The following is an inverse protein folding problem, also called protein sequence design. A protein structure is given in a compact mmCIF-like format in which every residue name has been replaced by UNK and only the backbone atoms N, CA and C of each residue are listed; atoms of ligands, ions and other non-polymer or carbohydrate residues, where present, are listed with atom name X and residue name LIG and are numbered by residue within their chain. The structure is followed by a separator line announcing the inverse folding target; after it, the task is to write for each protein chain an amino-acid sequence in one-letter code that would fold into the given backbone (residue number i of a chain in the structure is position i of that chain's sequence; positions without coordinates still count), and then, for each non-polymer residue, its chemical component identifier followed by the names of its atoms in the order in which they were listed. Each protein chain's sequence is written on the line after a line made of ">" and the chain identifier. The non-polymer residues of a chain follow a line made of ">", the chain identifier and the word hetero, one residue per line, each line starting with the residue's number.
data_IF_785108496710
#
_entry.id   IF_785108496710
#
_cell.length_a   1.000
_cell.length_b   1.000
_cell.length_c   1.000
_cell.angle_alpha   90.00
_cell.angle_beta   90.00
_cell.angle_gamma   90.00
#
_symmetry.space_group_name_H-M   'P 1'
#
loop_
_entity.id
_entity.type
_entity.pdbx_description
1 polymer ?
#
# COMPACT_ATOMS: atom_id res chain seq x y z
N UNK A 1 8.98 -30.07 2.73
CA UNK A 1 8.96 -30.13 2.11
C UNK A 1 8.81 -30.19 2.22
N UNK A 2 9.08 -29.94 1.61
CA UNK A 2 8.76 -29.61 1.29
C UNK A 2 8.72 -29.21 0.87
N UNK A 3 8.42 -29.35 0.84
CA UNK A 3 8.15 -28.87 0.18
C UNK A 3 8.23 -29.33 -1.08
N UNK A 4 8.56 -29.10 -0.79
CA UNK A 4 8.65 -28.68 -1.29
C UNK A 4 8.49 -28.74 -2.15
N UNK A 5 8.71 -28.86 -1.99
CA UNK A 5 8.70 -28.59 -3.25
C UNK A 5 8.45 -28.44 -3.68
N UNK A 6 8.31 -28.49 -3.71
CA UNK A 6 8.08 -27.97 -4.10
C UNK A 6 8.30 -27.57 -4.69
N UNK A 7 7.61 -27.62 -4.97
CA UNK A 7 7.63 -26.75 -5.66
C UNK A 7 7.97 -26.29 -6.55
N UNK A 8 7.55 -26.01 -6.78
CA UNK A 8 7.43 -25.21 -7.67
C UNK A 8 7.33 -24.50 -7.83
N UNK A 9 6.82 -24.16 -7.54
CA UNK A 9 5.91 -23.67 -8.27
C UNK A 9 7.03 -22.65 -8.53
N UNK A 10 6.79 -21.97 -9.79
CA UNK A 10 7.84 -21.28 -9.86
C UNK A 10 7.45 -19.94 -9.75
N UNK A 11 6.36 -19.49 -9.80
CA UNK A 11 6.02 -18.54 -9.54
C UNK A 11 6.05 -17.92 -7.94
N UNK A 12 5.92 -18.86 -7.57
CA UNK A 12 6.21 -18.79 -6.39
C UNK A 12 7.38 -18.22 -5.84
N UNK A 13 7.40 -17.63 -5.19
CA UNK A 13 8.19 -17.31 -4.73
C UNK A 13 8.65 -16.47 -3.70
N UNK A 14 8.05 -16.49 -3.34
CA UNK A 14 8.32 -16.45 -2.13
C UNK A 14 8.30 -16.12 -1.31
N UNK A 15 7.56 -16.52 -0.82
CA UNK A 15 7.87 -16.82 1.03
C UNK A 15 8.69 -16.51 1.52
N UNK A 16 9.27 -15.74 2.37
CA UNK A 16 10.66 -16.39 2.87
C UNK A 16 10.93 -16.79 3.47
N UNK A 17 11.90 -17.80 3.59
CA UNK A 17 12.60 -19.18 4.16
C UNK A 17 11.39 -18.98 5.57
N UNK A 18 11.29 -20.42 5.80
CA UNK A 18 10.96 -21.10 7.08
C UNK A 18 11.83 -20.14 8.57
N UNK A 19 11.19 -19.66 9.49
CA UNK A 19 12.31 -19.15 10.26
C UNK A 19 11.52 -19.54 12.19
N UNK A 20 12.32 -20.30 12.96
CA UNK A 20 11.31 -20.78 13.90
C UNK A 20 11.10 -19.52 14.50
N UNK A 21 9.92 -19.38 15.64
CA UNK A 21 9.21 -18.38 16.08
C UNK A 21 10.15 -17.74 16.59
N UNK A 22 10.96 -18.13 17.40
CA UNK A 22 11.53 -17.54 18.36
C UNK A 22 12.82 -16.73 17.62
N UNK A 23 12.54 -16.71 16.61
CA UNK A 23 13.82 -16.11 16.11
C UNK A 23 13.18 -14.69 15.08
N UNK A 24 11.68 -14.96 14.88
CA UNK A 24 11.08 -14.34 14.12
C UNK A 24 11.30 -12.99 14.30
N UNK A 25 11.36 -12.71 15.55
CA UNK A 25 10.81 -10.99 16.05
C UNK A 25 11.97 -10.26 15.71
N UNK A 26 13.16 -10.85 15.33
CA UNK A 26 14.25 -10.23 15.09
C UNK A 26 14.74 -10.54 13.65
N UNK A 27 14.12 -11.07 12.71
CA UNK A 27 14.36 -11.65 11.53
C UNK A 27 13.95 -10.48 10.74
N UNK A 28 14.42 -9.87 9.33
CA UNK A 28 14.28 -8.64 8.74
C UNK A 28 12.95 -8.96 7.72
N UNK A 29 12.86 -10.39 7.49
CA UNK A 29 12.08 -10.75 6.73
C UNK A 29 10.74 -10.80 7.16
N UNK A 30 10.58 -10.94 8.49
CA UNK A 30 9.65 -10.98 9.25
C UNK A 30 9.47 -9.73 9.68
N UNK A 31 7.79 -9.26 9.91
CA UNK A 31 7.44 -8.34 11.06
C UNK A 31 6.32 -9.23 11.38
N UNK A 32 6.71 -8.64 13.04
CA UNK A 32 5.33 -10.05 13.93
C UNK A 32 4.72 -8.75 14.71
N UNK A 33 5.30 -7.68 14.51
CA UNK A 33 4.19 -6.84 15.00
C UNK A 33 2.84 -6.67 14.64
N UNK A 34 2.40 -6.88 15.32
CA UNK A 34 1.06 -7.29 14.52
C UNK A 34 -0.54 -5.90 14.58
N UNK A 35 0.10 -4.84 15.07
CA UNK A 35 -0.28 -3.60 15.42
C UNK A 35 0.12 -3.22 13.23
N UNK A 36 1.10 -3.43 12.56
CA UNK A 36 1.74 -2.97 11.31
C UNK A 36 0.73 -3.42 10.50
N UNK A 37 0.46 -5.23 10.54
CA UNK A 37 -0.65 -5.39 9.86
C UNK A 37 -1.90 -5.44 9.67
N UNK A 38 -2.56 -4.75 11.05
CA UNK A 38 -3.67 -4.77 11.23
C UNK A 38 -4.31 -3.25 10.57
N UNK A 39 -5.57 -3.08 10.31
CA UNK A 39 -6.13 -2.08 9.67
C UNK A 39 -6.02 -0.92 10.50
N UNK A 40 -6.07 0.25 10.18
CA UNK A 40 -6.18 1.31 11.16
C UNK A 40 -6.62 2.28 10.63
N UNK A 41 -7.50 3.33 11.42
CA UNK A 41 -8.60 4.54 10.48
C UNK A 41 -7.59 5.61 10.74
N UNK A 42 -7.59 6.58 9.66
CA UNK A 42 -6.72 8.12 9.85
C UNK A 42 -7.60 9.09 9.22
N UNK A 43 -7.91 9.95 9.87
CA UNK A 43 -8.43 11.23 9.32
C UNK A 43 -7.34 12.16 8.96
N UNK A 44 -7.51 12.69 8.02
CA UNK A 44 -6.68 13.76 7.71
C UNK A 44 -7.64 14.95 7.08
N UNK A 45 -7.48 16.03 7.52
CA UNK A 45 -8.91 17.32 7.13
C UNK A 45 -7.70 18.31 6.92
N UNK A 46 -8.27 18.82 5.45
CA UNK A 46 -7.57 20.22 5.52
C UNK A 46 -8.49 20.84 5.57
N UNK A 47 -8.09 22.37 5.34
CA UNK A 47 -9.08 23.05 5.46
C UNK A 47 -9.81 23.61 4.00
N UNK A 48 -9.39 23.42 2.76
CA UNK A 48 -10.00 23.56 1.42
C UNK A 48 -9.30 22.37 0.46
N UNK A 49 -9.85 22.25 -0.67
CA UNK A 49 -10.04 20.97 -1.15
C UNK A 49 -8.25 21.65 -2.51
N UNK A 50 -8.07 23.20 -2.28
CA UNK A 50 -6.94 23.01 -2.85
C UNK A 50 -5.52 23.00 -2.53
N UNK A 51 -5.43 22.91 -0.69
CA UNK A 51 -4.45 21.83 -0.18
C UNK A 51 -4.36 20.71 -0.67
N UNK A 52 -2.74 21.12 -0.11
CA UNK A 52 -2.12 19.16 -0.64
C UNK A 52 -2.78 18.43 0.11
N UNK A 53 -2.93 17.00 -0.20
CA UNK A 53 -2.81 15.96 0.39
C UNK A 53 -1.66 15.33 1.54
N UNK A 54 -0.41 15.94 0.97
CA UNK A 54 0.79 15.39 1.22
C UNK A 54 1.29 14.06 1.31
N UNK A 55 0.81 13.42 0.38
CA UNK A 55 1.02 11.77 0.14
C UNK A 55 1.12 11.62 -1.54
N UNK A 56 1.13 10.98 -2.09
CA UNK A 56 1.04 10.61 -3.58
C UNK A 56 0.81 8.98 -3.69
N UNK A 57 -0.03 8.49 -4.16
CA UNK A 57 -0.71 6.80 -4.30
C UNK A 57 -0.23 6.67 -5.72
N UNK A 58 -0.37 5.39 -5.59
CA UNK A 58 0.03 4.15 -6.98
C UNK A 58 -0.64 3.33 -6.86
N UNK A 59 -0.32 2.26 -8.35
CA UNK A 59 -1.18 1.11 -8.35
C UNK A 59 -3.27 1.54 -8.81
N UNK A 60 -3.66 0.63 -8.57
CA UNK A 60 -4.87 0.90 -8.97
C UNK A 60 -5.31 -0.33 -10.00
N UNK A 61 -6.54 -0.69 -10.14
CA UNK A 61 -7.42 -1.67 -10.55
C UNK A 61 -7.11 -2.17 -12.12
N UNK A 62 -6.33 -1.05 -13.06
CA UNK A 62 -5.78 -1.28 -14.20
C UNK A 62 -4.40 -1.60 -13.79
N UNK A 63 -3.85 -1.91 -12.66
CA UNK A 63 -2.79 -2.50 -12.76
C UNK A 63 -2.60 -3.51 -11.90
N UNK A 64 -3.64 -4.28 -11.56
CA UNK A 64 -4.05 -5.29 -11.06
C UNK A 64 -3.17 -5.36 -9.29
N UNK A 65 -3.13 -4.08 -9.26
CA UNK A 65 -3.09 -4.52 -7.22
C UNK A 65 -4.05 -3.06 -6.79
N UNK A 66 -4.08 -3.18 -5.87
CA UNK A 66 -4.61 -1.91 -4.78
C UNK A 66 -4.01 -0.50 -4.81
N UNK A 67 -4.48 0.15 -3.95
CA UNK A 67 -3.64 1.59 -3.88
C UNK A 67 -3.29 2.07 -2.57
N UNK A 68 -1.71 2.02 -2.66
CA UNK A 68 -0.61 2.25 -2.29
C UNK A 68 -0.61 3.55 -1.58
N UNK A 69 0.44 4.69 -0.87
CA UNK A 69 0.95 5.32 -0.37
C UNK A 69 2.21 5.09 -1.46
N UNK A 70 2.48 5.98 -1.97
CA UNK A 70 3.93 6.00 -2.60
C UNK A 70 4.99 6.80 -2.24
N UNK A 71 4.59 8.33 -1.64
CA UNK A 71 6.03 8.67 -1.07
C UNK A 71 4.33 9.59 -0.22
N UNK A 72 5.02 9.81 1.14
CA UNK A 72 4.89 10.99 2.00
C UNK A 72 5.58 11.98 2.30
N UNK A 73 4.80 13.31 1.97
CA UNK A 73 6.05 14.60 2.17
C UNK A 73 6.23 15.02 3.60
N UNK A 74 7.63 15.24 3.42
CA UNK A 74 7.71 15.97 5.32
C UNK A 74 7.10 17.03 5.71
N UNK A 75 7.02 17.14 6.72
CA UNK A 75 6.18 18.76 7.13
C UNK A 75 5.10 18.91 7.08
N UNK A 76 4.12 17.74 6.64
CA UNK A 76 2.94 17.64 6.15
C UNK A 76 1.93 16.89 7.56
N UNK A 77 0.75 17.31 7.43
CA UNK A 77 -0.48 16.92 8.16
C UNK A 77 -0.01 15.18 8.10
N UNK A 78 -0.07 14.68 6.87
CA UNK A 78 0.20 13.15 6.50
C UNK A 78 1.24 12.94 7.23
N UNK A 79 2.25 13.05 7.10
CA UNK A 79 3.35 12.72 7.82
C UNK A 79 3.13 12.60 9.43
N UNK A 80 2.51 13.66 9.72
CA UNK A 80 2.21 13.97 11.04
C UNK A 80 1.23 12.68 11.82
N UNK A 81 0.27 12.50 10.93
CA UNK A 81 -0.64 11.49 11.12
C UNK A 81 -0.30 10.14 11.22
N UNK A 82 1.28 9.74 10.66
CA UNK A 82 1.87 8.49 10.68
C UNK A 82 1.49 7.64 9.77
N UNK A 83 1.17 8.46 8.62
CA UNK A 83 0.61 7.83 7.41
C UNK A 83 2.43 7.50 6.84
N UNK A 84 3.05 6.65 6.03
CA UNK A 84 3.91 5.92 5.50
C UNK A 84 3.85 5.57 3.84
N UNK A 85 4.87 5.39 3.21
CA UNK A 85 4.76 4.84 2.21
C UNK A 85 4.79 3.16 2.73
N UNK A 86 4.32 2.49 1.16
CA UNK A 86 3.70 1.09 1.10
C UNK A 86 2.78 0.97 2.01
N UNK A 87 1.88 2.25 2.74
CA UNK A 87 0.53 1.89 3.60
C UNK A 87 -0.28 2.05 2.17
N UNK A 88 -1.37 0.59 2.48
CA UNK A 88 -2.83 0.14 1.39
C UNK A 88 -3.80 1.26 1.82
N UNK A 89 -3.98 1.77 0.89
CA UNK A 89 -5.67 2.60 1.19
C UNK A 89 -6.27 1.48 0.66
N UNK A 90 -7.05 1.00 1.74
CA UNK A 90 -8.58 -0.20 1.79
C UNK A 90 -9.63 0.70 1.82
N UNK A 91 -9.81 1.66 2.00
CA UNK A 91 -11.23 2.42 2.00
C UNK A 91 -11.10 4.20 2.47
N UNK A 92 -11.87 4.37 1.76
CA UNK A 92 -11.99 6.10 1.89
C UNK A 92 -13.36 6.62 1.99
N UNK A 93 -13.54 6.97 2.85
CA UNK A 93 -15.20 7.89 3.25
C UNK A 93 -15.77 6.78 2.84
N UNK A 94 -16.18 5.43 3.48
CA UNK A 94 -16.74 4.13 3.36
C UNK A 94 -17.02 3.75 1.87
N UNK A 95 -15.78 4.42 0.81
CA UNK A 95 -15.80 3.62 -0.41
C UNK A 95 -14.30 2.66 -0.66
N UNK A 96 -14.72 1.96 -0.70
CA UNK A 96 -13.50 0.65 -1.12
C UNK A 96 -12.53 1.31 -2.06
N UNK A 97 -11.18 0.90 -1.81
CA UNK A 97 -10.21 1.36 -3.06
C UNK A 97 -9.29 -0.06 -3.22
N UNK A 98 -10.34 -1.29 -2.52
CA UNK A 98 -9.38 -2.49 -3.40
C UNK A 98 -9.58 -2.34 -4.58
N UNK A 99 -10.90 -1.97 -5.40
CA UNK A 99 -10.71 -2.25 -6.98
C UNK A 99 -11.43 -1.17 -7.25
N UNK A 100 -10.04 -0.24 -7.44
CA UNK A 100 -10.74 0.78 -7.92
C UNK A 100 -9.79 1.84 -9.02
N UNK A 101 -9.84 2.48 -9.81
CA UNK A 101 -8.79 2.66 -10.82
C UNK A 101 -8.52 3.84 -10.46
N UNK A 102 -7.05 4.24 -10.78
CA UNK A 102 -6.14 5.03 -10.45
C UNK A 102 -6.87 6.31 -10.22
N UNK A 103 -7.22 6.73 -11.09
CA UNK A 103 -7.39 8.41 -11.48
C UNK A 103 -8.76 8.67 -10.73
N UNK A 104 -9.76 7.48 -10.22
CA UNK A 104 -11.01 7.47 -9.67
C UNK A 104 -10.50 7.55 -8.29
N UNK A 105 -9.78 7.10 -7.66
CA UNK A 105 -8.81 6.92 -6.42
C UNK A 105 -8.29 8.47 -6.49
N UNK A 106 -7.77 8.72 -7.06
CA UNK A 106 -7.18 10.46 -6.80
C UNK A 106 -8.59 11.33 -7.06
N UNK A 107 -9.42 11.39 -7.73
CA UNK A 107 -10.74 12.16 -7.73
C UNK A 107 -11.08 11.73 -6.32
N UNK A 108 -11.87 10.87 -5.54
CA UNK A 108 -12.21 10.62 -4.67
C UNK A 108 -11.15 11.88 -3.51
N UNK A 109 -10.00 11.12 -3.45
CA UNK A 109 -9.37 12.26 -2.30
C UNK A 109 -9.05 13.57 -2.51
N UNK A 110 -9.01 13.73 -3.87
CA UNK A 110 -8.91 15.55 -3.61
C UNK A 110 -10.45 15.85 -3.93
N UNK A 111 -11.28 15.72 -4.08
CA UNK A 111 -12.37 16.08 -3.74
C UNK A 111 -13.24 16.21 -2.31
N UNK A 112 -12.10 15.88 -1.02
CA UNK A 112 -12.85 15.59 -0.04
C UNK A 112 -12.03 16.48 0.74
N UNK A 113 -12.49 17.51 1.82
CA UNK A 113 -11.24 18.18 2.88
C UNK A 113 -11.52 17.09 4.08
N UNK A 114 -12.22 16.15 4.17
CA UNK A 114 -11.97 15.15 5.49
C UNK A 114 -12.14 13.88 4.93
N UNK A 115 -10.85 13.05 5.47
CA UNK A 115 -10.64 11.91 4.35
C UNK A 115 -10.35 10.85 5.55
N UNK A 116 -11.22 10.43 5.32
CA UNK A 116 -11.68 8.87 6.85
C UNK A 116 -10.99 7.61 5.82
N UNK A 117 -9.76 7.52 6.40
CA UNK A 117 -9.01 6.18 5.70
C UNK A 117 -9.16 5.27 6.35
N UNK A 118 -8.99 3.99 5.93
CA UNK A 118 -8.93 2.58 6.39
C UNK A 118 -7.40 2.35 5.54
N UNK A 119 -6.44 1.81 6.38
CA UNK A 119 -5.39 1.74 6.09
C UNK A 119 -4.52 0.39 6.16
N UNK A 120 -4.16 -0.60 5.67
CA UNK A 120 -2.80 -1.76 6.37
C UNK A 120 -1.56 -1.38 5.68
N UNK A 121 -0.27 -1.33 6.53
CA UNK A 121 0.82 -1.19 6.44
C UNK A 121 1.41 -2.96 5.37
N UNK A 122 1.71 -2.77 4.29
CA UNK A 122 1.49 -3.59 3.56
C UNK A 122 3.02 -3.64 2.33
N UNK A 123 4.10 -3.52 2.81
CA UNK A 123 5.28 -3.21 1.82
C UNK A 123 5.35 -4.46 1.05
N UNK A 124 5.10 -5.91 0.99
CA UNK A 124 4.89 -7.01 0.03
C UNK A 124 4.17 -6.29 -0.89
N UNK A 125 2.94 -5.95 -0.98
CA UNK A 125 2.00 -5.92 -1.45
C UNK A 125 2.48 -4.58 -2.35
N UNK A 126 3.38 -3.55 -1.90
CA UNK A 126 3.48 -2.66 -2.20
C UNK A 126 5.00 -3.20 -3.78
N UNK A 127 6.17 -3.68 -3.10
CA UNK A 127 6.56 -3.65 -3.95
C UNK A 127 6.25 -4.40 -5.26
N UNK A 128 4.96 -5.52 -5.03
CA UNK A 128 4.91 -5.70 -5.92
C UNK A 128 4.23 -5.05 -7.02
N UNK A 129 3.64 -3.75 -6.65
CA UNK A 129 3.10 -2.80 -7.77
C UNK A 129 4.07 -2.35 -8.88
N UNK A 130 5.67 -2.30 -8.35
CA UNK A 130 6.90 -1.90 -9.10
C UNK A 130 6.80 -2.68 -10.16
N UNK A 131 6.33 -4.26 -9.91
CA UNK A 131 6.82 -5.17 -11.03
C UNK A 131 5.35 -5.07 -11.76
N UNK A 132 4.44 -5.14 -11.30
CA UNK A 132 2.84 -5.18 -11.90
C UNK A 132 2.65 -3.71 -12.79
N UNK A 133 3.15 -2.75 -12.91
CA UNK A 133 2.88 -1.31 -13.37
C UNK A 133 3.89 -1.30 -14.44
N UNK A 134 5.50 -1.82 -14.06
CA UNK A 134 6.26 -2.13 -15.34
C UNK A 134 6.02 -3.12 -16.10
N UNK A 135 4.99 -4.29 -15.66
CA UNK A 135 5.04 -4.61 -17.10
C UNK A 135 3.56 -4.73 -17.53
N UNK A 136 3.06 -4.03 -17.25
CA UNK A 136 1.56 -2.81 -17.59
C UNK A 136 1.37 -2.13 -18.85
N UNK A 137 3.03 -1.26 -18.02
CA UNK A 137 3.83 -0.49 -18.88
C UNK A 137 4.90 -0.01 -19.62
N UNK A 138 4.57 -1.59 -20.72
CA UNK A 138 5.85 -1.62 -21.16
C UNK A 138 5.77 -0.67 -22.33
N UNK A 139 6.64 -0.11 -22.75
CA UNK A 139 6.96 1.06 -23.84
C UNK A 139 6.44 2.20 -23.64
N UNK A 140 5.34 2.50 -22.70
CA UNK A 140 4.66 3.22 -22.13
C UNK A 140 5.37 4.09 -21.18
N UNK A 141 5.51 5.32 -20.94
CA UNK A 141 5.84 5.75 -19.86
C UNK A 141 5.07 6.32 -19.39
N UNK A 142 4.76 6.45 -18.27
CA UNK A 142 3.93 6.86 -17.39
C UNK A 142 4.12 7.18 -16.67
N UNK A 143 3.67 7.25 -16.14
CA UNK A 143 3.68 7.65 -15.43
C UNK A 143 3.86 8.09 -14.52
#
# INVERSE_FOLDING_TARGET
>A
MELSSMVELPAYEYAPPWIPLSERCHHPDYNNDLQQFLMRTVTLIREKVSETLGFNIRGGKEHFCGIYLSKVMPNTEAERLGLREADQIISVNGTSFEDIEHTKAVKILKANTEIVMQLRYFPYGYKKTYEKVQNSNVGVASS
#
